data_IF_713961605554
#
_entry.id   IF_713961605554
#
_cell.length_a   1.000
_cell.length_b   1.000
_cell.length_c   1.000
_cell.angle_alpha   90.00
_cell.angle_beta   90.00
_cell.angle_gamma   90.00
#
_symmetry.space_group_name_H-M   'P 1'
#
loop_
_entity.id
_entity.type
_entity.pdbx_description
1 polymer ?
#
# COMPACT_ATOMS: atom_id res chain seq x y z
N UNK A 1 -16.04 -19.24 -3.17
CA UNK A 1 -15.01 -19.10 -2.69
C UNK A 1 -14.92 -17.99 -2.77
N UNK A 2 -14.65 -16.74 -1.73
CA UNK A 2 -14.43 -15.65 -1.82
C UNK A 2 -13.47 -15.35 -1.11
N UNK A 3 -11.94 -15.75 -1.26
CA UNK A 3 -10.58 -15.05 -0.80
C UNK A 3 -10.40 -13.92 -1.36
N UNK A 4 -9.90 -13.06 -0.18
CA UNK A 4 -9.08 -12.09 -0.94
C UNK A 4 -7.80 -11.89 -1.52
N UNK A 5 -7.51 -11.61 -3.21
CA UNK A 5 -6.14 -11.52 -3.33
C UNK A 5 -5.31 -10.50 -2.44
N UNK A 6 -4.06 -10.84 -2.88
CA UNK A 6 -3.09 -9.82 -2.14
C UNK A 6 -2.50 -8.89 -3.31
N UNK A 7 -2.19 -7.71 -3.31
CA UNK A 7 -1.77 -6.71 -4.25
C UNK A 7 -0.10 -6.43 -3.95
N UNK A 8 0.47 -6.27 -4.61
CA UNK A 8 1.22 -5.06 -4.49
C UNK A 8 1.16 -3.87 -5.46
N UNK A 9 1.17 -2.90 -4.82
CA UNK A 9 0.82 -1.62 -5.98
C UNK A 9 1.95 -0.14 -6.21
N UNK A 10 2.49 -0.46 -7.19
CA UNK A 10 3.37 0.61 -7.21
C UNK A 10 2.31 2.16 -7.81
N UNK A 11 2.49 3.01 -6.48
CA UNK A 11 2.00 4.13 -6.04
C UNK A 11 2.24 5.33 -6.97
N UNK A 12 3.47 5.30 -7.36
CA UNK A 12 4.08 6.47 -8.04
C UNK A 12 4.52 7.83 -7.71
N UNK A 13 5.07 8.55 -8.31
CA UNK A 13 5.48 9.70 -7.64
C UNK A 13 4.20 10.69 -6.94
N UNK A 14 3.84 10.93 -5.65
CA UNK A 14 2.87 11.37 -5.58
C UNK A 14 2.38 12.62 -5.65
N UNK A 15 1.47 13.65 -5.89
CA UNK A 15 0.44 12.67 -6.12
C UNK A 15 -0.05 12.87 -7.66
N UNK A 16 0.24 12.21 -8.71
CA UNK A 16 0.42 12.35 -10.18
C UNK A 16 -1.23 12.52 -10.71
N UNK A 17 -2.19 11.34 -9.58
CA UNK A 17 -3.37 12.14 -10.78
C UNK A 17 -3.92 13.12 -10.63
N UNK A 18 -3.28 14.20 -10.00
CA UNK A 18 -3.94 15.55 -9.47
C UNK A 18 -2.95 16.47 -10.24
N UNK A 19 -2.31 15.84 -11.14
CA UNK A 19 -1.28 16.72 -11.72
C UNK A 19 -1.28 16.14 -13.44
N UNK A 20 -2.20 17.39 -14.21
CA UNK A 20 -2.23 16.79 -15.86
C UNK A 20 -1.11 16.45 -16.43
N UNK A 21 -0.08 16.68 -16.74
CA UNK A 21 0.81 16.00 -17.02
C UNK A 21 1.54 14.67 -16.62
N UNK A 22 1.12 14.55 -15.22
CA UNK A 22 2.00 13.24 -14.98
C UNK A 22 0.86 12.27 -14.71
N UNK A 23 -0.73 12.63 -14.85
CA UNK A 23 -1.58 11.70 -14.82
C UNK A 23 -2.10 11.40 -16.57
N UNK A 24 -1.09 11.93 -17.49
CA UNK A 24 -1.13 11.58 -18.49
C UNK A 24 0.14 10.69 -18.93
N UNK A 25 1.44 10.86 -18.03
CA UNK A 25 2.52 9.94 -18.15
C UNK A 25 2.17 8.70 -17.46
N UNK A 26 1.31 8.65 -16.42
CA UNK A 26 0.42 7.15 -15.60
C UNK A 26 -0.66 6.81 -16.09
N UNK A 27 -1.48 7.01 -17.08
CA UNK A 27 -2.54 7.01 -17.64
C UNK A 27 -2.88 5.14 -17.86
N UNK A 28 -1.92 4.56 -17.89
CA UNK A 28 -2.21 3.01 -17.94
C UNK A 28 -2.28 2.54 -16.15
N UNK A 29 -1.70 2.83 -15.18
CA UNK A 29 -1.80 2.71 -14.09
C UNK A 29 -2.81 3.23 -13.71
N UNK A 30 -3.50 4.39 -13.87
CA UNK A 30 -4.71 4.82 -13.73
C UNK A 30 -5.74 4.07 -14.07
N UNK A 31 -5.68 3.62 -15.40
CA UNK A 31 -6.93 2.26 -15.99
C UNK A 31 -6.84 0.93 -15.37
N UNK A 32 -5.46 0.15 -14.75
CA UNK A 32 -5.20 -0.17 -13.92
C UNK A 32 -5.95 -0.27 -12.71
N UNK A 33 -5.96 1.13 -11.91
CA UNK A 33 -6.64 1.18 -10.68
C UNK A 33 -7.49 0.88 -10.87
N UNK A 34 -8.11 2.25 -11.72
CA UNK A 34 -9.96 1.57 -11.83
C UNK A 34 -10.40 0.93 -12.08
N UNK A 35 -9.85 -0.16 -12.54
CA UNK A 35 -10.48 -1.76 -13.15
C UNK A 35 -10.08 -3.01 -11.93
N UNK A 36 -9.04 -2.58 -11.54
CA UNK A 36 -8.73 -3.47 -10.15
C UNK A 36 -10.43 -4.04 -9.54
N UNK A 37 -11.07 -2.96 -8.60
CA UNK A 37 -12.20 -3.37 -7.77
C UNK A 37 -12.91 -4.53 -8.59
N UNK A 38 -13.46 -4.39 -10.17
CA UNK A 38 -14.17 -5.27 -10.65
C UNK A 38 -13.28 -6.99 -11.05
N UNK A 39 -12.16 -6.67 -10.91
CA UNK A 39 -11.51 -7.55 -10.81
C UNK A 39 -10.95 -8.42 -9.33
N UNK A 40 -12.12 -7.94 -8.15
CA UNK A 40 -11.97 -8.71 -7.01
C UNK A 40 -13.28 -9.74 -6.82
N UNK A 41 -13.26 -10.39 -6.03
CA UNK A 41 -14.30 -11.80 -5.96
C UNK A 41 -15.44 -10.84 -5.53
N UNK A 42 -15.06 -10.07 -4.49
CA UNK A 42 -16.34 -8.88 -4.20
C UNK A 42 -15.72 -7.90 -4.00
N UNK A 43 -16.59 -6.54 -3.57
CA UNK A 43 -16.01 -5.37 -2.64
C UNK A 43 -15.71 -5.85 -1.40
N UNK A 44 -14.20 -5.30 -1.02
CA UNK A 44 -14.06 -5.74 0.40
C UNK A 44 -14.75 -4.90 1.81
N UNK A 45 -14.66 -5.80 2.45
CA UNK A 45 -15.20 -5.22 3.86
C UNK A 45 -14.26 -4.22 4.32
N UNK A 46 -13.24 -4.17 4.27
CA UNK A 46 -11.67 -2.78 4.34
C UNK A 46 -10.67 -3.55 3.86
N UNK A 47 -9.91 -2.32 3.72
CA UNK A 47 -8.54 -2.52 2.99
C UNK A 47 -7.51 -2.40 3.94
N UNK A 48 -6.68 -3.12 3.92
CA UNK A 48 -5.31 -2.86 5.36
C UNK A 48 -4.41 -2.53 4.00
N UNK A 49 -3.40 -1.65 3.90
CA UNK A 49 -2.73 -1.23 3.48
C UNK A 49 -1.30 -0.80 4.23
N UNK A 50 -0.12 -1.34 3.60
CA UNK A 50 0.71 -1.60 3.86
C UNK A 50 1.96 -0.51 3.04
N UNK A 51 1.61 0.89 3.88
CA UNK A 51 2.89 1.64 2.86
C UNK A 51 3.89 1.98 3.24
N UNK A 52 5.10 2.24 2.09
CA UNK A 52 6.12 2.23 1.93
C UNK A 52 6.53 4.19 2.66
N UNK A 53 5.40 4.53 3.16
CA UNK A 53 6.09 6.13 3.36
C UNK A 53 5.96 5.91 4.91
N UNK A 54 5.85 5.28 5.39
CA UNK A 54 5.08 5.05 7.03
C UNK A 54 6.26 3.86 7.50
N UNK A 55 7.34 4.44 8.58
CA UNK A 55 8.30 2.97 8.90
C UNK A 55 8.54 3.17 10.34
N UNK A 56 8.76 2.93 11.00
CA UNK A 56 8.00 2.71 12.71
C UNK A 56 9.31 1.47 13.16
N UNK A 57 10.20 1.83 14.40
CA UNK A 57 10.37 0.81 14.97
C UNK A 57 10.11 -0.62 15.42
N UNK A 58 8.99 -0.19 15.75
CA UNK A 58 7.98 -2.17 16.01
C UNK A 58 6.69 -1.76 14.49
N UNK A 59 6.13 -2.62 14.31
CA UNK A 59 4.58 -2.73 13.07
C UNK A 59 3.84 -1.62 14.33
N UNK A 60 3.39 -0.69 13.48
CA UNK A 60 2.37 0.00 14.09
C UNK A 60 0.82 -0.06 13.19
N UNK A 61 0.29 0.01 14.30
CA UNK A 61 -1.25 0.07 13.31
C UNK A 61 -2.21 1.24 13.50
N UNK A 62 -2.64 1.60 12.06
CA UNK A 62 -3.49 3.03 12.57
C UNK A 62 -4.49 2.79 12.75
N UNK A 63 -5.30 3.51 13.98
CA UNK A 63 -6.40 3.36 14.70
C UNK A 63 -7.26 4.62 14.80
N UNK A 64 -7.02 5.78 13.37
CA UNK A 64 -7.85 6.80 13.68
C UNK A 64 -9.21 6.48 12.91
N UNK A 65 -10.10 6.57 13.37
CA UNK A 65 -12.14 6.45 12.47
C UNK A 65 -11.89 7.29 11.84
N UNK A 66 -11.07 8.47 11.84
CA UNK A 66 -11.33 9.43 10.29
C UNK A 66 -10.18 9.78 10.36
N UNK A 67 -8.93 9.43 9.47
CA UNK A 67 -7.66 9.39 9.35
C UNK A 67 -7.31 10.52 8.82
N UNK A 68 -6.69 11.52 9.68
CA UNK A 68 -6.02 12.80 8.38
C UNK A 68 -5.22 12.82 6.74
N UNK A 69 -5.42 13.42 6.21
CA UNK A 69 -4.22 13.30 4.94
C UNK A 69 -2.85 13.60 5.83
N UNK A 70 -1.73 12.65 5.42
CA UNK A 70 -0.80 13.60 5.20
C UNK A 70 -0.22 13.19 4.00
N UNK A 71 0.30 15.02 3.61
CA UNK A 71 0.90 14.99 2.18
C UNK A 71 2.61 14.86 2.69
N UNK A 72 3.18 14.15 2.23
CA UNK A 72 4.79 13.68 2.19
C UNK A 72 5.09 13.61 1.42
N UNK A 73 5.19 14.97 0.02
CA UNK A 73 5.27 14.88 -0.94
C UNK A 73 5.40 16.53 -0.63
N UNK A 74 6.50 16.93 -1.39
CA UNK A 74 6.74 18.34 -1.71
C UNK A 74 7.06 19.22 -3.22
N UNK A 75 7.01 20.50 -3.41
CA UNK A 75 7.46 21.04 -4.89
C UNK A 75 6.47 20.75 -5.67
N UNK A 76 4.88 20.93 -5.42
CA UNK A 76 4.19 20.25 -6.48
C UNK A 76 2.95 21.53 -6.35
N UNK A 77 2.06 21.74 -7.11
CA UNK A 77 1.41 22.62 -6.74
C UNK A 77 0.10 22.67 -5.83
N UNK A 78 0.10 23.94 -5.24
CA UNK A 78 -0.74 24.44 -4.07
C UNK A 78 -2.50 23.53 -4.19
N UNK A 79 -2.77 23.67 -5.12
CA UNK A 79 -3.98 22.58 -4.81
C UNK A 79 -4.22 20.76 -4.93
N UNK A 80 -3.01 20.67 -4.63
CA UNK A 80 -2.61 19.27 -4.37
C UNK A 80 -2.51 18.84 -2.76
N UNK A 81 -1.99 19.71 -2.08
CA UNK A 81 -2.31 20.17 -0.31
C UNK A 81 -3.79 20.32 0.20
N UNK A 82 -4.70 20.53 -0.73
CA UNK A 82 -5.69 20.38 -0.41
C UNK A 82 -6.95 19.34 -0.79
N UNK A 83 -6.54 18.23 -1.14
CA UNK A 83 -6.86 16.95 -1.35
C UNK A 83 -7.25 16.83 -0.47
N UNK A 84 -8.43 16.03 -0.23
CA UNK A 84 -8.72 14.91 0.95
C UNK A 84 -9.82 13.95 0.55
N UNK A 85 -9.39 12.52 0.80
CA UNK A 85 -10.03 11.24 0.80
C UNK A 85 -10.94 10.80 2.03
N UNK A 86 -12.08 11.05 2.66
CA UNK A 86 -12.81 10.99 3.45
C UNK A 86 -12.73 9.66 3.62
N UNK A 87 -12.17 8.27 3.47
CA UNK A 87 -12.39 7.39 3.71
C UNK A 87 -12.53 6.95 5.29
N UNK A 88 -13.45 6.40 5.78
CA UNK A 88 -13.27 6.00 7.03
C UNK A 88 -12.24 4.93 7.56
N UNK A 89 -11.82 5.33 8.65
CA UNK A 89 -10.84 4.20 9.58
C UNK A 89 -11.74 2.88 9.79
N UNK A 90 -11.11 1.63 10.30
CA UNK A 90 -12.36 0.74 10.88
C UNK A 90 -11.18 0.28 11.88
N UNK A 91 -11.71 0.65 13.07
CA UNK A 91 -11.17 0.12 14.51
C UNK A 91 -11.64 -1.55 14.81
N UNK A 92 -12.85 -2.06 13.95
CA UNK A 92 -12.78 -3.24 13.92
C UNK A 92 -11.62 -4.06 13.34
N UNK A 93 -10.94 -3.90 12.17
CA UNK A 93 -10.07 -4.31 10.96
C UNK A 93 -8.64 -3.97 12.10
N UNK A 94 -8.35 -2.72 12.61
CA UNK A 94 -7.24 -2.61 13.14
C UNK A 94 -7.10 -3.30 14.67
N UNK A 95 -8.29 -3.92 15.32
CA UNK A 95 -7.94 -4.40 16.53
C UNK A 95 -7.77 -6.10 16.01
N UNK A 96 -8.38 -6.69 14.89
CA UNK A 96 -8.26 -7.98 14.60
C UNK A 96 -6.96 -8.01 14.14
N UNK A 97 -5.82 -6.82 13.36
CA UNK A 97 -4.64 -6.76 13.27
C UNK A 97 -4.02 -7.04 14.49
N UNK A 98 -4.14 -6.31 15.66
CA UNK A 98 -3.46 -6.79 16.36
C UNK A 98 -3.66 -7.83 17.12
N UNK A 99 -5.13 -8.35 17.08
CA UNK A 99 -4.84 -9.50 17.56
C UNK A 99 -4.15 -11.07 17.24
N UNK A 100 -3.77 -10.40 15.39
CA UNK A 100 -3.61 -11.22 14.87
C UNK A 100 -1.79 -11.44 15.00
N UNK A 101 -1.23 -10.39 14.78
CA UNK A 101 0.35 -9.56 15.33
C UNK A 101 0.45 -10.85 16.77
N UNK A 102 -0.07 -10.17 17.85
CA UNK A 102 -0.18 -10.61 19.14
C UNK A 102 -0.36 -12.48 18.98
N UNK A 103 -1.10 -12.92 18.71
CA UNK A 103 -1.52 -14.31 18.36
C UNK A 103 -0.23 -15.42 17.53
N UNK A 104 0.86 -14.58 17.34
CA UNK A 104 1.92 -14.88 16.22
C UNK A 104 3.47 -14.46 17.03
N UNK A 105 3.28 -13.89 18.45
CA UNK A 105 4.09 -13.34 19.34
C UNK A 105 5.23 -12.16 18.54
N UNK A 106 4.22 -11.67 17.54
CA UNK A 106 4.33 -10.17 16.87
C UNK A 106 3.95 -8.52 17.71
N UNK A 107 4.94 -8.16 18.20
CA UNK A 107 4.47 -7.01 18.98
C UNK A 107 4.50 -5.79 17.89
N UNK A 108 3.41 -5.40 18.56
CA UNK A 108 2.96 -3.92 17.47
C UNK A 108 2.61 -2.71 18.52
N UNK A 109 2.29 -1.57 17.94
CA UNK A 109 1.86 -0.68 18.49
C UNK A 109 0.82 0.05 17.65
N UNK A 110 0.13 0.70 18.29
CA UNK A 110 -1.49 1.80 17.69
C UNK A 110 -1.17 3.25 17.47
N UNK A 111 -1.52 3.79 16.35
CA UNK A 111 -1.15 4.88 15.96
C UNK A 111 -2.79 5.27 16.15
N UNK A 112 -3.57 5.96 16.53
CA UNK A 112 -5.01 7.00 16.48
C UNK A 112 -4.75 8.31 15.84
N UNK A 113 -3.61 8.32 15.33
CA UNK A 113 -3.40 10.13 15.07
C UNK A 113 -3.00 9.71 13.07
N UNK A 114 -2.56 8.51 12.73
CA UNK A 114 -1.88 8.38 11.20
C UNK A 114 -2.70 8.35 10.14
N UNK A 115 -2.11 8.99 9.09
CA UNK A 115 -3.17 9.66 8.55
C UNK A 115 -2.75 8.81 7.14
N UNK A 116 -3.63 9.35 5.72
CA UNK A 116 -3.07 8.68 4.72
C UNK A 116 -2.03 9.71 3.59
N UNK A 117 -1.00 8.99 4.04
CA UNK A 117 -0.08 9.37 2.89
C UNK A 117 -0.38 9.27 0.91
N UNK A 118 0.56 9.85 0.68
CA UNK A 118 0.17 9.55 -0.66
C UNK A 118 0.28 8.25 -1.65
N UNK A 119 1.31 6.97 -0.60
CA UNK A 119 1.09 5.92 -0.80
C UNK A 119 0.04 5.37 -1.11
N UNK A 120 -0.90 5.47 0.26
CA UNK A 120 -2.03 5.36 0.74
C UNK A 120 -3.35 5.78 -0.78
N UNK A 121 -3.83 7.41 -0.32
CA UNK A 121 -4.51 7.93 -0.40
C UNK A 121 -4.62 7.73 -2.69
N UNK A 122 -3.33 7.85 -3.15
CA UNK A 122 -3.33 7.64 -4.56
C UNK A 122 -4.05 6.38 -5.21
N UNK A 123 -3.64 5.28 -4.89
CA UNK A 123 -4.04 4.02 -5.44
C UNK A 123 -5.48 3.80 -5.03
N UNK A 124 -5.56 4.26 -4.01
CA UNK A 124 -7.10 4.09 -2.97
C UNK A 124 -8.33 4.75 -3.66
N UNK A 125 -7.99 6.08 -4.05
CA UNK A 125 -8.94 7.30 -4.35
C UNK A 125 -8.91 6.53 -6.05
N UNK A 126 -8.25 6.23 -6.51
CA UNK A 126 -8.90 5.59 -8.45
C UNK A 126 -9.47 4.05 -8.39
N UNK A 127 -9.56 3.73 -6.97
CA UNK A 127 -9.98 1.97 -7.00
C UNK A 127 -11.26 2.23 -6.50
N UNK A 128 -11.22 3.29 -5.46
CA UNK A 128 -12.81 3.60 -4.69
C UNK A 128 -13.03 5.22 -3.87
N UNK A 129 -13.45 6.21 -5.69
CA UNK A 129 -13.83 7.57 -5.61
C UNK A 129 -14.62 7.79 -4.42
N UNK A 130 -15.52 7.16 -4.21
CA UNK A 130 -16.86 7.78 -3.10
C UNK A 130 -16.55 7.18 -1.97
N UNK A 131 -15.48 7.01 -1.07
CA UNK A 131 -14.29 6.55 -0.43
C UNK A 131 -15.14 6.08 1.19
N UNK A 132 -16.01 4.50 0.55
CA UNK A 132 -17.20 3.89 0.69
C UNK A 132 -16.59 2.61 1.40
N UNK A 133 -15.32 2.18 1.29
CA UNK A 133 -14.62 1.31 1.78
C UNK A 133 -13.49 1.60 2.84
N UNK A 134 -13.76 1.11 4.27
CA UNK A 134 -12.55 1.15 5.43
C UNK A 134 -11.40 1.14 5.15
N UNK A 135 -10.57 1.85 5.34
CA UNK A 135 -8.60 1.62 5.08
C UNK A 135 -7.80 1.92 6.67
N UNK A 136 -7.32 0.64 6.73
CA UNK A 136 -6.47 0.67 8.03
C UNK A 136 -4.82 1.09 7.17
N UNK A 137 -4.15 1.41 8.18
CA UNK A 137 -2.64 1.22 7.58
C UNK A 137 -1.98 0.67 8.94
N UNK A 138 -1.08 -0.32 8.25
CA UNK A 138 0.26 -0.92 8.90
C UNK A 138 1.44 -0.18 8.66
N UNK A 139 2.28 0.31 9.35
CA UNK A 139 3.74 0.95 9.16
C UNK A 139 4.76 -0.86 8.68
N UNK A 140 5.58 -0.59 8.19
CA UNK A 140 6.47 -1.17 7.70
C UNK A 140 7.97 -1.04 9.25
N UNK A 141 8.60 -1.50 9.64
CA UNK A 141 9.58 -2.01 10.24
C UNK A 141 10.75 -0.89 9.97
N UNK A 142 11.55 -0.28 10.12
CA UNK A 142 12.48 0.68 10.07
C UNK A 142 13.85 -0.53 9.75
N UNK A 143 14.00 -1.63 10.34
CA UNK A 143 14.90 -2.37 10.21
C UNK A 143 14.95 -3.39 8.75
N UNK A 144 14.03 -3.74 8.15
CA UNK A 144 13.62 -3.88 6.84
C UNK A 144 14.14 -5.30 6.95
N UNK A 145 13.90 -6.06 8.02
CA UNK A 145 14.36 -7.60 8.09
C UNK A 145 13.48 -8.04 7.26
N UNK A 146 13.63 -8.92 6.36
CA UNK A 146 12.75 -9.44 5.58
C UNK A 146 11.69 -10.30 6.38
N UNK A 147 12.34 -11.58 6.85
CA UNK A 147 12.53 -12.26 7.68
C UNK A 147 10.86 -11.82 8.73
N UNK A 148 10.81 -10.44 9.65
CA UNK A 148 10.10 -9.81 10.23
C UNK A 148 9.04 -9.68 9.71
N UNK A 149 9.00 -8.99 7.95
CA UNK A 149 8.02 -8.62 7.24
C UNK A 149 7.42 -9.83 6.71
N UNK A 150 8.04 -10.95 6.27
CA UNK A 150 7.25 -12.25 5.83
C UNK A 150 6.29 -12.74 6.97
N UNK A 151 6.97 -13.35 8.56
CA UNK A 151 6.32 -13.95 9.54
C UNK A 151 4.86 -12.90 10.06
N UNK A 152 4.97 -11.26 9.26
CA UNK A 152 3.67 -10.28 9.96
C UNK A 152 2.67 -10.95 8.40
N UNK A 153 3.46 -10.86 7.26
CA UNK A 153 2.51 -11.49 5.99
C UNK A 153 1.73 -13.18 6.47
N UNK A 154 2.27 -13.75 6.90
CA UNK A 154 1.87 -15.68 7.57
C UNK A 154 0.75 -15.05 8.64
N UNK A 155 1.26 -13.85 9.28
CA UNK A 155 0.20 -13.86 10.81
C UNK A 155 -0.89 -13.19 9.92
N UNK A 156 -0.82 -12.43 9.22
CA UNK A 156 -1.77 -11.81 8.87
C UNK A 156 -3.17 -12.55 7.56
N UNK A 157 -2.69 -13.50 7.11
CA UNK A 157 -3.13 -14.86 6.29
C UNK A 157 -4.63 -14.64 6.44
N UNK A 158 -5.39 -15.14 7.80
CA UNK A 158 -6.93 -15.30 7.89
C UNK A 158 -7.03 -13.93 7.12
N UNK A 159 -7.16 -12.88 7.33
CA UNK A 159 -7.77 -11.43 6.89
C UNK A 159 -8.23 -11.47 5.33
N UNK A 160 -7.58 -11.98 4.76
CA UNK A 160 -8.29 -12.62 3.31
C UNK A 160 -9.77 -13.53 2.87
N UNK A 161 -9.29 -14.30 3.96
CA UNK A 161 -10.69 -15.39 4.14
C UNK A 161 -11.69 -14.69 4.86
N UNK A 162 -11.68 -13.27 5.84
CA UNK A 162 -12.56 -12.52 6.40
C UNK A 162 -13.04 -10.99 5.30
N UNK A 163 -12.90 -11.30 3.73
CA UNK A 163 -13.09 -10.52 2.82
C UNK A 163 -12.13 -9.04 2.91
N UNK A 164 -10.95 -8.97 3.53
CA UNK A 164 -10.42 -8.12 3.84
C UNK A 164 -8.97 -8.30 2.11
N UNK A 165 -9.16 -6.74 1.99
CA UNK A 165 -8.36 -7.06 0.49
C UNK A 165 -6.96 -6.16 1.52
N UNK A 166 -5.48 -6.85 0.98
CA UNK A 166 -4.31 -6.81 1.46
C UNK A 166 -3.55 -6.43 0.44
N UNK A 167 -2.86 -4.82 0.67
CA UNK A 167 -2.19 -3.84 -0.22
C UNK A 167 -0.73 -3.77 -0.09
N UNK A 168 -0.03 -3.91 -0.12
CA UNK A 168 1.51 -3.54 -0.45
C UNK A 168 1.69 -2.50 -1.24
N UNK A 169 1.66 -1.10 -0.67
CA UNK A 169 2.07 0.46 -1.40
C UNK A 169 3.56 0.63 -1.59
N UNK A 170 4.60 0.54 -2.64
CA UNK A 170 5.70 0.98 -2.83
C UNK A 170 5.79 1.27 -4.37
N UNK A 171 7.36 1.49 -4.25
CA UNK A 171 8.00 1.57 -5.80
C UNK A 171 8.58 0.19 -5.91
N UNK A 172 8.81 -0.46 -6.79
CA UNK A 172 9.43 -1.85 -6.71
C UNK A 172 10.95 -1.36 -7.01
N UNK A 173 11.30 -0.11 -7.71
CA UNK A 173 12.69 0.17 -8.37
C UNK A 173 12.61 1.80 -7.93
N UNK A 174 13.53 2.16 -6.79
CA UNK A 174 13.71 3.76 -6.39
C UNK A 174 14.58 4.07 -6.37
N UNK A 175 15.46 4.56 -7.76
CA UNK A 175 16.68 5.23 -7.67
C UNK A 175 16.68 6.91 -7.90
N UNK A 176 16.68 7.32 -6.51
CA UNK A 176 16.51 8.59 -6.97
C UNK A 176 17.86 9.56 -7.91
N UNK A 177 18.91 8.89 -7.66
CA UNK A 177 20.12 9.58 -8.86
C UNK A 177 19.94 9.47 -9.93
N UNK A 178 19.27 8.48 -10.56
CA UNK A 178 18.58 7.85 -11.37
C UNK A 178 17.74 8.52 -12.09
N UNK A 179 16.79 9.33 -11.40
CA UNK A 179 15.52 9.77 -11.83
C UNK A 179 15.47 10.62 -13.04
N UNK A 180 14.47 10.36 -14.04
CA UNK A 180 14.76 11.25 -15.35
C UNK A 180 15.69 10.99 -16.48
N UNK A 181 17.01 10.00 -16.03
CA UNK A 181 18.02 9.77 -16.73
C UNK A 181 17.74 8.41 -17.44
N UNK A 182 18.00 8.67 -19.09
CA UNK A 182 18.11 7.34 -19.99
C UNK A 182 18.47 5.94 -19.63
N UNK A 183 19.88 6.37 -19.29
CA UNK A 183 21.07 5.65 -18.55
C UNK A 183 20.83 4.62 -17.21
N UNK A 184 19.46 4.85 -16.70
CA UNK A 184 18.77 4.09 -15.31
C UNK A 184 17.45 3.67 -16.13
N UNK A 185 16.83 3.57 -17.16
CA UNK A 185 16.02 3.00 -17.73
C UNK A 185 16.41 1.09 -17.96
N UNK A 186 17.21 1.40 -18.42
CA UNK A 186 17.99 -0.70 -18.54
C UNK A 186 18.51 -0.93 -17.78
N UNK A 187 18.81 -0.47 -16.50
CA UNK A 187 18.77 -0.53 -14.87
C UNK A 187 17.59 -1.30 -13.94
N UNK A 188 16.14 -0.30 -14.15
CA UNK A 188 15.32 -0.62 -13.57
C UNK A 188 14.51 -1.83 -14.52
N UNK A 189 14.39 -1.99 -15.92
CA UNK A 189 13.94 -2.82 -16.72
C UNK A 189 14.89 -4.33 -16.12
N UNK A 190 15.95 -4.36 -15.67
CA UNK A 190 16.11 -5.66 -15.56
C UNK A 190 16.25 -5.66 -14.09
N UNK A 191 16.37 -4.91 -13.16
CA UNK A 191 15.34 -5.33 -11.60
C UNK A 191 14.03 -5.69 -11.40
N UNK A 192 13.38 -4.99 -12.58
CA UNK A 192 11.68 -5.43 -12.73
C UNK A 192 11.59 -6.83 -13.66
N UNK A 193 12.77 -7.01 -14.49
CA UNK A 193 12.71 -8.57 -15.00
C UNK A 193 12.86 -9.52 -14.11
N UNK A 194 14.31 -9.33 -13.13
CA UNK A 194 14.44 -10.15 -12.20
C UNK A 194 13.71 -10.57 -11.03
N UNK A 195 12.71 -9.06 -10.78
CA UNK A 195 11.75 -9.34 -9.35
C UNK A 195 10.53 -10.00 -9.86
N UNK A 196 9.89 -9.48 -11.49
CA UNK A 196 8.99 -10.40 -11.87
C UNK A 196 9.43 -12.15 -11.98
N UNK A 197 10.73 -12.51 -12.09
CA UNK A 197 10.86 -13.98 -11.95
C UNK A 197 10.94 -14.21 -10.67
N UNK A 198 11.18 -13.80 -9.64
CA UNK A 198 11.65 -13.99 -8.61
C UNK A 198 10.03 -14.08 -7.75
N UNK A 199 9.07 -13.15 -7.64
CA UNK A 199 7.73 -13.15 -7.23
C UNK A 199 6.73 -14.57 -7.52
N UNK A 200 7.24 -15.09 -9.38
CA UNK A 200 6.43 -15.98 -9.90
C UNK A 200 6.96 -17.25 -9.24
N UNK A 201 7.85 -17.37 -8.76
CA UNK A 201 8.59 -18.49 -7.60
C UNK A 201 7.69 -19.61 -7.28
N UNK A 202 6.77 -20.63 -7.39
CA UNK A 202 5.57 -20.71 -6.47
C UNK A 202 6.66 -22.06 -4.74
N UNK A 203 7.45 -22.29 -5.22
CA UNK A 203 8.60 -22.34 -3.92
C UNK A 203 9.01 -21.51 -3.40
N UNK A 204 8.09 -20.68 -2.07
CA UNK A 204 8.15 -19.93 -0.76
C UNK A 204 9.88 -19.89 -0.46
N UNK A 205 10.43 -20.73 -0.54
CA UNK A 205 11.87 -21.21 0.35
C UNK A 205 12.91 -20.02 -0.95
N UNK A 206 12.57 -20.46 -2.25
CA UNK A 206 12.95 -19.78 -3.46
C UNK A 206 12.84 -18.93 -3.65
N UNK A 207 11.26 -17.90 -3.57
CA UNK A 207 10.86 -16.63 -3.46
C UNK A 207 11.60 -16.06 -2.69
N UNK A 208 11.30 -16.15 -1.46
CA UNK A 208 11.76 -15.25 -0.10
C UNK A 208 13.29 -15.33 0.40
#
# INVERSE_FOLDING_TARGET
MNRMPVYFLSHGGGPWPYVDDMRQQFAKTEQEFIALPGRLPAKPEAILVITGHWEEKDFTVSTAERPPMVYDYYGFPEHTYHIKYPAPGSLKLASRVLALLSNADIAAKEDARRGFDHGTFVPITLMYPNADVPVVMLSMKSNYDPHQHIRVGQALTPLRDEGILIIGSGLTYHNMRGFGRDESTPIADAFENYLSEAVKQNNAEVRN
#
